data_IF_849694051182
#
_entry.id   IF_849694051182
#
_cell.length_a   1.000
_cell.length_b   1.000
_cell.length_c   1.000
_cell.angle_alpha   90.00
_cell.angle_beta   90.00
_cell.angle_gamma   90.00
#
_symmetry.space_group_name_H-M   'P 1'
#
loop_
_entity.id
_entity.type
_entity.pdbx_description
1 polymer ?
#
# COMPACT_ATOMS: atom_id res chain seq x y z
N UNK A 1 -17.11 -72.99 38.80
CA UNK A 1 -16.63 -71.89 39.07
C UNK A 1 -15.74 -71.57 38.37
N UNK A 2 -15.66 -70.23 37.33
CA UNK A 2 -15.77 -68.93 36.93
C UNK A 2 -14.09 -68.76 36.23
N UNK A 3 -13.74 -68.59 35.35
CA UNK A 3 -13.45 -67.79 34.53
C UNK A 3 -13.66 -66.09 35.47
N UNK A 4 -12.89 -65.48 35.04
CA UNK A 4 -12.68 -64.15 34.93
C UNK A 4 -11.65 -63.72 36.00
N UNK A 5 -10.40 -63.08 35.54
CA UNK A 5 -9.63 -62.29 35.78
C UNK A 5 -8.05 -62.40 35.38
N UNK A 6 -7.72 -63.07 34.46
CA UNK A 6 -6.49 -62.78 33.36
C UNK A 6 -6.77 -62.87 32.06
N UNK A 7 -8.16 -62.64 31.54
CA UNK A 7 -8.71 -61.58 30.64
C UNK A 7 -9.02 -60.30 30.27
N UNK A 8 -9.03 -59.96 31.32
CA UNK A 8 -10.03 -58.77 31.61
C UNK A 8 -9.05 -57.48 31.77
N UNK A 9 -7.57 -57.71 31.50
CA UNK A 9 -6.46 -56.85 31.75
C UNK A 9 -5.83 -56.30 29.99
N UNK A 10 -6.41 -57.21 29.55
CA UNK A 10 -6.07 -57.11 28.07
C UNK A 10 -6.97 -56.19 26.95
N UNK A 11 -8.41 -55.89 27.56
CA UNK A 11 -9.58 -55.33 26.47
C UNK A 11 -10.20 -54.46 26.94
N UNK A 12 -8.96 -53.30 28.23
CA UNK A 12 -8.92 -52.34 28.24
C UNK A 12 -8.22 -51.08 27.05
N UNK A 13 -8.81 -51.23 25.86
CA UNK A 13 -8.09 -50.81 24.67
C UNK A 13 -7.37 -49.31 25.41
N UNK A 14 -6.26 -49.36 25.82
CA UNK A 14 -5.14 -47.86 25.87
C UNK A 14 -4.18 -49.17 24.70
N UNK A 15 -4.43 -48.64 23.14
CA UNK A 15 -3.45 -48.89 22.46
C UNK A 15 -1.94 -47.42 22.40
N UNK A 16 -1.76 -47.86 23.71
CA UNK A 16 -0.79 -46.70 23.51
C UNK A 16 0.68 -47.08 22.77
N UNK A 17 0.79 -46.80 21.58
CA UNK A 17 2.17 -46.86 20.80
C UNK A 17 3.04 -45.69 21.16
N UNK A 18 3.80 -46.38 21.94
CA UNK A 18 5.09 -45.83 21.75
C UNK A 18 6.46 -45.45 21.22
N UNK A 19 6.77 -44.82 19.59
CA UNK A 19 7.89 -45.19 18.66
C UNK A 19 9.01 -45.31 20.11
N UNK A 20 9.43 -46.34 20.11
CA UNK A 20 10.71 -46.89 20.67
C UNK A 20 11.99 -46.55 19.71
N UNK A 21 12.13 -46.47 18.20
CA UNK A 21 12.89 -46.56 16.99
C UNK A 21 12.97 -45.36 16.34
N UNK A 22 11.27 -44.61 16.43
CA UNK A 22 10.80 -43.16 15.99
C UNK A 22 11.30 -41.85 16.53
N UNK A 23 12.29 -41.73 17.87
CA UNK A 23 12.26 -40.55 18.29
C UNK A 23 13.03 -39.17 16.96
N UNK A 24 14.15 -39.78 16.63
CA UNK A 24 14.95 -38.98 15.11
C UNK A 24 13.76 -38.38 14.80
N UNK A 25 12.39 -39.22 14.18
CA UNK A 25 11.37 -38.76 13.46
C UNK A 25 10.67 -37.78 14.40
N UNK A 26 10.65 -38.32 15.73
CA UNK A 26 9.69 -37.45 16.16
C UNK A 26 10.11 -35.99 16.68
N UNK A 27 11.26 -36.04 16.78
CA UNK A 27 12.53 -34.76 16.85
C UNK A 27 12.73 -33.70 15.85
N UNK A 28 12.78 -34.49 14.76
CA UNK A 28 12.65 -33.99 13.36
C UNK A 28 11.77 -33.25 13.22
N UNK A 29 10.42 -33.79 12.92
CA UNK A 29 8.75 -33.12 13.08
C UNK A 29 8.48 -32.07 14.16
N UNK A 30 9.30 -32.28 15.15
CA UNK A 30 9.10 -31.04 15.98
C UNK A 30 10.13 -29.46 15.79
N UNK A 31 11.13 -30.54 15.05
CA UNK A 31 11.60 -29.08 14.95
C UNK A 31 11.15 -28.60 13.15
N UNK A 32 10.74 -28.89 12.33
CA UNK A 32 10.20 -28.80 11.38
C UNK A 32 8.81 -27.88 11.75
N UNK A 33 8.20 -28.26 13.03
CA UNK A 33 7.22 -27.38 13.27
C UNK A 33 7.47 -26.82 13.95
N UNK A 34 8.50 -26.40 14.88
CA UNK A 34 9.15 -24.93 15.52
C UNK A 34 9.58 -23.92 14.47
N UNK A 35 10.28 -24.47 13.27
CA UNK A 35 10.74 -23.90 12.00
C UNK A 35 10.06 -23.47 11.65
N UNK A 36 8.60 -23.79 11.43
CA UNK A 36 7.24 -23.60 10.43
C UNK A 36 6.83 -22.31 11.82
N UNK A 37 6.69 -22.45 13.01
CA UNK A 37 6.55 -21.32 13.60
C UNK A 37 7.20 -20.07 13.78
N UNK A 38 8.64 -20.24 13.66
CA UNK A 38 9.68 -19.19 13.62
C UNK A 38 9.18 -18.04 12.17
N UNK A 39 9.04 -18.79 11.27
CA UNK A 39 8.81 -18.87 9.85
C UNK A 39 7.54 -17.85 9.46
N UNK A 40 6.30 -18.23 10.21
CA UNK A 40 4.86 -17.75 10.55
C UNK A 40 4.82 -16.52 11.40
N UNK A 41 6.02 -16.32 12.41
CA UNK A 41 6.47 -15.13 12.93
C UNK A 41 7.62 -13.91 12.49
N UNK A 42 8.16 -14.48 11.50
CA UNK A 42 9.38 -13.02 10.69
C UNK A 42 7.85 -13.35 9.70
N UNK A 43 6.89 -14.20 8.76
CA UNK A 43 6.28 -13.08 8.30
C UNK A 43 5.37 -12.02 8.18
N UNK A 44 4.70 -12.61 9.81
CA UNK A 44 3.76 -11.51 10.28
C UNK A 44 5.00 -9.99 10.64
N UNK A 45 5.71 -10.51 11.22
CA UNK A 45 6.87 -9.12 11.58
C UNK A 45 7.36 -8.12 10.54
N UNK A 46 7.58 -9.29 9.38
CA UNK A 46 7.54 -8.40 7.67
C UNK A 46 6.08 -7.65 7.22
N UNK A 47 5.22 -8.24 7.28
CA UNK A 47 4.36 -7.46 6.96
C UNK A 47 3.49 -6.66 7.70
N UNK A 48 3.87 -5.89 9.43
CA UNK A 48 3.78 -5.22 10.10
C UNK A 48 4.98 -4.08 9.70
N UNK A 49 5.92 -4.65 9.27
CA UNK A 49 6.88 -3.85 9.18
C UNK A 49 6.82 -2.99 7.32
N UNK A 50 6.26 -3.47 6.70
CA UNK A 50 6.11 -3.14 5.24
C UNK A 50 4.72 -2.58 5.20
N UNK A 51 3.54 -2.77 6.36
CA UNK A 51 2.31 -1.71 6.09
C UNK A 51 3.24 -0.24 6.74
N UNK A 52 4.20 -0.59 7.92
CA UNK A 52 4.44 0.79 8.84
C UNK A 52 5.44 1.57 7.84
N UNK A 53 5.87 1.09 6.39
CA UNK A 53 6.55 1.53 5.71
C UNK A 53 6.33 2.68 4.69
N UNK A 54 4.75 1.61 4.12
CA UNK A 54 3.84 1.88 3.15
C UNK A 54 3.03 3.60 3.88
N UNK A 55 2.65 3.46 4.89
CA UNK A 55 1.89 4.59 6.10
C UNK A 55 3.27 5.98 5.84
N UNK A 56 4.52 5.38 6.04
CA UNK A 56 5.83 6.81 6.25
C UNK A 56 5.98 7.06 4.89
N UNK A 57 6.01 6.36 3.95
CA UNK A 57 6.02 6.58 2.29
C UNK A 57 4.89 7.86 1.83
N UNK A 58 3.65 7.34 2.85
CA UNK A 58 2.18 7.98 1.97
C UNK A 58 2.82 9.27 2.96
N UNK A 59 3.16 9.55 4.17
CA UNK A 59 3.01 10.86 5.34
C UNK A 59 4.09 11.43 4.56
N UNK A 60 5.51 10.94 4.21
CA UNK A 60 6.25 12.05 3.78
C UNK A 60 6.18 12.39 2.12
N UNK A 61 5.61 11.41 1.22
CA UNK A 61 5.16 11.77 0.00
C UNK A 61 3.99 12.62 -0.02
N UNK A 62 3.27 12.70 1.24
CA UNK A 62 2.04 14.03 1.27
C UNK A 62 2.69 15.26 1.22
N UNK A 63 3.59 15.57 2.09
CA UNK A 63 4.37 17.16 2.30
C UNK A 63 4.62 17.22 0.95
N UNK A 64 6.04 16.60 0.48
CA UNK A 64 5.83 16.94 -1.60
C UNK A 64 5.15 17.72 -2.01
N UNK A 65 4.46 16.44 -2.29
CA UNK A 65 2.94 16.56 -2.89
C UNK A 65 2.05 17.57 -2.92
N UNK A 66 2.12 18.36 -1.74
CA UNK A 66 1.21 19.55 -1.29
C UNK A 66 2.35 20.94 -1.67
N UNK A 67 3.27 20.88 -1.71
CA UNK A 67 4.14 21.87 -1.76
C UNK A 67 4.08 21.70 -4.07
N UNK A 68 3.82 20.73 -3.84
CA UNK A 68 3.93 20.52 -5.96
C UNK A 68 2.59 21.19 -6.31
N UNK A 69 1.95 21.19 -5.48
CA UNK A 69 -0.04 21.41 -5.89
C UNK A 69 0.55 23.03 -5.35
N UNK A 70 0.99 23.55 -4.56
CA UNK A 70 0.76 25.06 -4.08
C UNK A 70 1.62 25.44 -5.30
N UNK A 71 3.01 25.06 -5.71
CA UNK A 71 3.66 25.65 -6.59
C UNK A 71 2.52 25.88 -8.30
N UNK A 72 2.15 24.72 -8.27
CA UNK A 72 1.24 24.25 -9.69
C UNK A 72 -0.12 25.10 -9.89
N UNK A 73 -0.80 25.38 -8.73
CA UNK A 73 -1.74 25.98 -8.71
C UNK A 73 -1.66 27.66 -8.85
N UNK A 74 -0.41 28.03 -7.82
CA UNK A 74 0.04 29.62 -8.74
C UNK A 74 0.99 29.44 -9.79
N UNK A 75 1.56 28.60 -10.75
CA UNK A 75 1.62 28.60 -11.96
C UNK A 75 0.16 29.19 -13.27
N UNK A 76 -0.56 28.18 -12.44
CA UNK A 76 -1.85 27.78 -13.32
C UNK A 76 -2.67 29.07 -13.31
N UNK A 77 -2.71 30.19 -11.87
CA UNK A 77 -3.37 31.30 -11.53
C UNK A 77 -2.66 32.36 -12.74
N UNK A 78 -1.56 32.61 -12.78
CA UNK A 78 -0.28 33.10 -13.71
C UNK A 78 -1.02 32.97 -15.16
N UNK A 79 -0.74 31.50 -15.68
CA UNK A 79 -1.25 31.00 -16.67
C UNK A 79 -2.49 31.66 -17.36
N UNK A 80 -3.92 31.60 -16.41
CA UNK A 80 -5.02 31.97 -16.80
C UNK A 80 -4.47 33.75 -17.02
N UNK A 81 -3.86 34.22 -16.09
CA UNK A 81 -3.35 35.62 -15.95
C UNK A 81 -3.28 35.92 -17.74
N UNK A 82 -2.14 35.64 -17.76
CA UNK A 82 -1.37 35.83 -19.30
C UNK A 82 -2.53 35.82 -19.86
N UNK A 83 -3.05 34.40 -20.39
CA UNK A 83 -3.88 34.45 -21.83
C UNK A 83 -5.20 35.53 -21.55
N UNK A 84 -5.42 35.64 -20.41
CA UNK A 84 -6.89 37.22 -20.42
C UNK A 84 -6.27 38.15 -21.14
N UNK A 85 -4.97 38.44 -20.49
CA UNK A 85 -4.08 39.97 -20.59
C UNK A 85 -3.80 39.67 -22.13
N UNK A 86 -3.21 38.22 -22.66
CA UNK A 86 -2.83 38.13 -24.24
C UNK A 86 -4.54 38.47 -25.06
N UNK A 87 -5.77 38.09 -24.60
CA UNK A 87 -6.77 38.12 -25.30
C UNK A 87 -7.16 39.65 -25.56
N UNK A 88 -6.91 40.02 -24.62
CA UNK A 88 -7.50 41.88 -24.36
C UNK A 88 -6.51 42.62 -25.24
N UNK A 89 -5.19 42.18 -25.64
CA UNK A 89 -4.33 43.10 -26.44
C UNK A 89 -4.65 42.59 -27.35
N UNK A 90 -4.64 41.66 -27.88
CA UNK A 90 -5.10 40.68 -29.29
C UNK A 90 -6.48 41.68 -29.69
N UNK A 91 -7.52 41.68 -28.82
CA UNK A 91 -8.76 42.56 -29.13
C UNK A 91 -8.73 44.23 -29.27
N UNK A 92 -7.48 44.92 -28.79
CA UNK A 92 -6.89 45.89 -28.76
C UNK A 92 -5.90 46.66 -30.23
N UNK A 93 -5.74 44.84 -30.93
CA UNK A 93 -4.92 45.09 -31.63
C UNK A 93 -2.69 45.36 -31.50
N UNK A 94 -2.85 45.11 -30.91
CA UNK A 94 -2.03 45.39 -29.80
C UNK A 94 -0.94 44.17 -30.05
N UNK A 95 -0.92 43.21 -30.14
CA UNK A 95 -0.16 41.26 -30.18
C UNK A 95 -0.86 41.05 -31.22
N UNK A 96 -0.23 40.27 -31.68
CA UNK A 96 -0.83 38.82 -32.57
C UNK A 96 -1.98 37.81 -32.12
N UNK A 97 -2.61 36.83 -33.09
CA UNK A 97 -3.48 35.89 -32.24
C UNK A 97 -2.37 34.92 -32.01
N UNK A 98 -1.26 34.59 -32.43
CA UNK A 98 -0.19 33.85 -31.97
C UNK A 98 -0.09 34.19 -30.87
N UNK A 99 0.38 35.25 -29.95
CA UNK A 99 0.62 35.44 -28.72
C UNK A 99 -0.49 35.13 -28.11
N UNK A 100 -1.59 34.80 -28.40
CA UNK A 100 -3.12 34.43 -27.79
C UNK A 100 -2.97 32.75 -27.41
N UNK A 101 -2.58 32.17 -28.89
CA UNK A 101 -2.28 30.82 -28.98
C UNK A 101 -1.41 29.96 -28.12
N UNK A 102 -0.52 31.01 -27.81
CA UNK A 102 0.75 30.45 -26.87
C UNK A 102 0.66 30.75 -25.38
N UNK A 103 -0.20 31.81 -25.47
CA UNK A 103 -1.01 32.10 -24.04
C UNK A 103 -1.90 30.62 -23.29
N UNK A 104 -2.20 30.46 -24.28
CA UNK A 104 -3.70 29.24 -24.59
C UNK A 104 -3.20 28.27 -24.36
N UNK A 105 -2.08 27.64 -25.06
CA UNK A 105 -1.54 26.43 -24.72
C UNK A 105 -0.77 26.38 -22.90
N UNK A 106 0.07 27.35 -23.05
CA UNK A 106 0.69 27.79 -21.31
C UNK A 106 -0.35 27.35 -20.68
N UNK A 107 -1.28 27.86 -20.58
CA UNK A 107 -2.99 27.65 -19.76
C UNK A 107 -3.13 26.24 -19.99
N UNK A 108 -3.72 25.85 -20.80
CA UNK A 108 -4.21 24.27 -20.81
C UNK A 108 -2.92 23.30 -20.05
N UNK A 109 -1.41 23.24 -20.73
CA UNK A 109 -0.58 22.61 -20.09
C UNK A 109 -0.48 23.10 -18.34
N UNK A 110 -0.43 24.22 -18.05
CA UNK A 110 -0.47 23.72 -16.35
C UNK A 110 -1.98 24.01 -15.38
N UNK A 111 -2.92 23.93 -16.61
CA UNK A 111 -4.29 22.96 -15.86
C UNK A 111 -4.28 21.12 -16.03
N UNK A 112 -3.36 21.09 -16.93
CA UNK A 112 -3.50 19.43 -17.09
C UNK A 112 -2.48 19.23 -16.37
N UNK A 113 -0.85 19.66 -15.96
CA UNK A 113 -0.52 19.35 -14.98
C UNK A 113 -1.07 19.73 -13.37
N UNK A 114 -1.84 20.33 -12.90
CA UNK A 114 -2.43 20.87 -11.69
C UNK A 114 -3.72 19.44 -11.75
N UNK A 115 -3.66 18.79 -12.74
CA UNK A 115 -4.84 18.00 -12.83
C UNK A 115 -4.20 16.44 -12.44
N UNK A 116 -3.03 16.64 -12.82
CA UNK A 116 -2.37 15.01 -12.69
C UNK A 116 -1.70 14.85 -11.66
N UNK A 117 -1.41 16.33 -10.37
CA UNK A 117 -0.96 16.13 -8.88
C UNK A 117 -2.50 16.13 -8.24
N UNK A 118 -3.83 16.40 -8.83
CA UNK A 118 -4.73 16.26 -8.17
C UNK A 118 -5.15 14.91 -8.41
N UNK A 119 -4.95 13.63 -9.27
CA UNK A 119 -4.94 12.65 -9.46
C UNK A 119 -3.44 11.71 -8.50
N UNK A 120 -2.61 12.16 -8.20
CA UNK A 120 -1.83 11.79 -7.67
C UNK A 120 -2.48 11.68 -6.68
N UNK A 121 -2.53 12.82 -5.89
CA UNK A 121 -3.17 12.89 -4.55
C UNK A 121 -4.42 11.91 -3.96
N UNK A 122 -4.93 11.68 -4.89
CA UNK A 122 -6.30 10.65 -5.37
C UNK A 122 -5.56 9.16 -4.96
N UNK A 123 -4.72 8.69 -5.57
CA UNK A 123 -3.75 7.58 -5.37
C UNK A 123 -3.23 7.59 -3.92
N UNK A 124 -2.43 8.37 -3.57
CA UNK A 124 -2.23 8.45 -2.68
C UNK A 124 -3.08 8.58 -0.84
N UNK A 125 -3.75 8.59 -1.21
CA UNK A 125 -4.98 8.92 -0.04
C UNK A 125 -5.68 7.12 -0.78
N UNK A 126 -6.24 6.51 -1.15
CA UNK A 126 -6.58 5.29 -1.43
C UNK A 126 -5.59 4.28 -0.82
N UNK A 127 -3.97 4.87 -1.21
CA UNK A 127 -2.72 3.60 -0.63
C UNK A 127 -2.73 3.85 0.57
N UNK A 128 -3.21 5.46 1.18
CA UNK A 128 -3.20 5.34 2.43
C UNK A 128 -4.00 4.29 3.31
N UNK A 129 -5.59 4.75 2.78
CA UNK A 129 -6.85 3.96 2.78
C UNK A 129 -6.89 2.51 3.46
N UNK A 130 -5.43 1.88 2.06
CA UNK A 130 -5.38 0.08 1.78
C UNK A 130 -4.02 -0.02 3.16
N UNK A 131 -3.50 0.87 3.11
CA UNK A 131 -2.13 0.25 4.57
C UNK A 131 -2.73 0.55 5.91
N UNK A 132 -4.12 1.17 5.90
CA UNK A 132 -4.08 1.47 7.33
C UNK A 132 -5.36 0.28 7.37
N UNK A 133 -5.83 -0.68 6.58
CA UNK A 133 -6.41 -2.01 6.61
C UNK A 133 -8.00 -1.75 6.14
N UNK A 134 -7.76 -0.64 5.38
CA UNK A 134 -9.29 -0.60 4.30
C UNK A 134 -10.34 -0.21 5.45
N UNK A 135 -11.65 -0.36 4.80
CA UNK A 135 -13.30 -0.01 5.34
C UNK A 135 -13.53 -1.38 5.40
N UNK A 136 -13.34 -1.99 7.09
CA UNK A 136 -13.61 -3.43 7.02
C UNK A 136 -15.47 -3.37 6.78
#
# INVERSE_FOLDING_TARGET
DLFQASSLVWSLGANATVPITSQKYLRAQRDAAVASHEAASAEYRQTVLESMAEVENALQGGAILKRRQDAQDNALIAARKTFELSRKRFSSGLVSFLDVVDAERTRLDAERAANAIRAERLALSVSLIKALGGSW
#
